data_IF_913193977435
#
_entry.id   IF_913193977435
#
_cell.length_a   1.000
_cell.length_b   1.000
_cell.length_c   1.000
_cell.angle_alpha   90.00
_cell.angle_beta   90.00
_cell.angle_gamma   90.00
#
_symmetry.space_group_name_H-M   'P 1'
#
loop_
_entity.id
_entity.type
_entity.pdbx_description
1 polymer ?
#
# COMPACT_ATOMS: atom_id res chain seq x y z
N UNK A 1 9.76 -10.65 17.23
CA UNK A 1 10.33 -9.44 17.14
C UNK A 1 9.00 -8.77 16.05
N UNK A 2 8.45 -7.85 16.75
CA UNK A 2 7.20 -6.81 15.83
C UNK A 2 7.61 -5.97 15.46
N UNK A 3 7.93 -5.93 13.69
CA UNK A 3 8.14 -4.49 12.90
C UNK A 3 7.33 -4.19 12.46
N UNK A 4 6.28 -3.37 13.13
CA UNK A 4 5.28 -2.61 12.29
C UNK A 4 4.72 -1.54 12.27
N UNK A 5 5.32 -0.48 12.54
CA UNK A 5 5.65 0.92 13.05
C UNK A 5 6.52 1.72 12.71
N UNK A 6 7.98 1.01 11.45
CA UNK A 6 8.92 2.04 10.78
C UNK A 6 8.05 1.43 9.21
N UNK A 7 7.67 2.38 8.92
CA UNK A 7 7.44 2.52 7.19
C UNK A 7 7.95 1.75 6.65
N UNK A 8 8.21 0.22 5.91
CA UNK A 8 9.00 -0.73 5.72
C UNK A 8 9.47 -0.08 4.67
N UNK A 9 8.91 1.17 3.86
CA UNK A 9 9.39 1.86 2.94
C UNK A 9 11.22 2.32 3.02
N UNK A 10 11.34 2.63 4.28
CA UNK A 10 12.65 3.04 4.75
C UNK A 10 14.04 2.11 4.01
N UNK A 11 13.47 1.15 4.27
CA UNK A 11 14.46 -0.35 3.42
C UNK A 11 14.32 -0.20 2.18
N UNK A 12 13.18 0.01 1.62
CA UNK A 12 13.22 0.20 -0.06
C UNK A 12 14.11 1.11 -0.55
N UNK A 13 15.09 0.70 -1.80
CA UNK A 13 15.71 1.38 -2.51
C UNK A 13 15.28 2.70 -3.23
N UNK A 14 13.78 2.65 -3.37
CA UNK A 14 12.82 3.67 -3.63
C UNK A 14 12.50 4.70 -2.82
N UNK A 15 13.27 4.58 -1.13
CA UNK A 15 12.40 5.45 -0.16
C UNK A 15 13.10 6.82 -0.72
N UNK A 16 14.25 6.93 -0.76
CA UNK A 16 14.39 8.30 -1.16
C UNK A 16 13.77 9.38 -2.20
N UNK A 17 13.86 8.45 -2.91
CA UNK A 17 12.99 9.39 -4.68
C UNK A 17 11.60 9.08 -3.88
N UNK A 18 10.54 8.52 -3.19
CA UNK A 18 9.52 8.59 -2.65
C UNK A 18 9.10 10.17 -1.61
N UNK A 19 10.29 9.58 -0.80
CA UNK A 19 10.60 11.43 0.07
C UNK A 19 10.45 12.35 -0.50
N UNK A 20 11.26 12.59 -1.41
CA UNK A 20 11.73 13.54 -2.44
C UNK A 20 10.68 14.20 -3.42
N UNK A 21 10.38 13.12 -3.88
CA UNK A 21 8.45 13.40 -4.61
C UNK A 21 7.74 14.00 -3.67
N UNK A 22 7.36 12.74 -2.62
CA UNK A 22 6.41 13.67 -1.60
C UNK A 22 6.44 15.10 -1.22
N UNK A 23 7.71 15.10 -1.00
CA UNK A 23 8.22 16.46 -0.11
C UNK A 23 7.91 17.54 -1.57
N UNK A 24 7.97 17.03 -2.31
CA UNK A 24 7.51 18.07 -3.93
C UNK A 24 6.20 18.06 -4.17
N UNK A 25 5.32 17.69 -3.18
CA UNK A 25 3.89 17.81 -3.57
C UNK A 25 2.94 16.46 -4.25
N UNK A 26 3.94 15.56 -4.84
CA UNK A 26 3.19 14.61 -5.49
C UNK A 26 2.58 13.85 -4.00
N UNK A 27 1.19 12.97 -4.26
CA UNK A 27 0.34 12.24 -3.33
C UNK A 27 0.64 10.88 -3.60
N UNK A 28 0.91 10.25 -2.64
CA UNK A 28 1.13 8.73 -1.82
C UNK A 28 -0.09 8.53 -1.66
N UNK A 29 -0.46 7.35 -1.92
CA UNK A 29 -1.55 6.07 -1.60
C UNK A 29 -0.84 4.91 -0.44
N UNK A 30 -1.21 4.86 0.64
CA UNK A 30 -0.28 3.80 1.21
C UNK A 30 -1.67 2.48 1.10
N UNK A 31 -1.13 1.60 0.67
CA UNK A 31 -2.25 0.08 0.66
C UNK A 31 -1.16 -0.82 1.54
N UNK A 32 -1.57 -0.61 3.00
CA UNK A 32 -1.33 -2.02 3.76
C UNK A 32 -2.37 -2.75 4.76
N UNK A 33 -1.89 -3.77 5.53
CA UNK A 33 -2.63 -4.80 5.50
C UNK A 33 -3.23 -3.61 6.96
N UNK A 34 -4.78 -3.94 7.25
CA UNK A 34 -5.63 -3.24 8.40
C UNK A 34 -5.29 -4.24 9.30
N UNK A 35 -4.32 -4.08 10.20
CA UNK A 35 -4.32 -4.38 11.68
C UNK A 35 -4.60 -2.66 12.19
N UNK A 36 -6.04 -2.62 12.33
CA UNK A 36 -6.32 -1.18 13.57
C UNK A 36 -6.18 -1.76 14.66
N UNK A 37 -5.30 -2.76 15.24
CA UNK A 37 -4.91 -3.02 16.14
C UNK A 37 -3.67 -1.85 16.91
N UNK A 38 -3.04 -1.74 16.62
CA UNK A 38 -1.50 -0.72 16.93
C UNK A 38 -1.65 0.69 16.62
N UNK A 39 -2.91 1.31 15.63
CA UNK A 39 -2.41 3.00 15.63
C UNK A 39 -3.58 3.48 16.81
N UNK A 40 -4.09 3.30 18.11
CA UNK A 40 -4.01 3.44 18.98
C UNK A 40 -2.95 4.22 20.31
N UNK A 41 -1.77 3.75 19.46
CA UNK A 41 -0.42 4.03 20.12
C UNK A 41 0.31 5.55 18.97
N UNK A 42 -0.33 5.70 18.11
CA UNK A 42 0.13 6.79 17.02
C UNK A 42 -0.37 8.53 17.49
N UNK A 43 -0.61 8.44 18.94
CA UNK A 43 -0.05 9.81 19.34
C UNK A 43 1.46 10.34 19.45
N UNK A 44 2.12 9.16 19.66
CA UNK A 44 3.96 8.89 19.95
C UNK A 44 5.03 9.34 18.92
N UNK A 45 4.69 9.40 17.61
CA UNK A 45 6.04 9.41 16.68
C UNK A 45 5.73 10.88 15.82
N UNK A 46 6.45 11.82 16.80
CA UNK A 46 7.24 13.02 16.05
C UNK A 46 8.08 12.85 15.18
N UNK A 47 7.42 12.78 13.74
CA UNK A 47 7.75 13.64 12.32
C UNK A 47 6.71 14.07 11.32
N UNK A 48 6.77 15.36 11.57
CA UNK A 48 5.76 16.25 11.31
C UNK A 48 5.57 16.42 9.58
N UNK A 49 6.66 15.40 9.06
CA UNK A 49 5.84 15.48 8.18
C UNK A 49 5.17 14.64 6.47
N UNK A 50 4.60 13.43 7.14
CA UNK A 50 4.17 12.38 6.70
C UNK A 50 2.60 12.73 6.87
N UNK A 51 1.96 13.30 6.01
CA UNK A 51 0.66 13.34 5.47
C UNK A 51 -0.86 13.45 6.60
N UNK A 52 -1.06 13.94 7.61
CA UNK A 52 -2.31 13.97 8.30
C UNK A 52 -3.63 13.40 6.90
N UNK A 53 -3.63 12.44 6.74
CA UNK A 53 -4.45 12.22 5.76
C UNK A 53 -5.62 11.34 6.21
N UNK A 54 -6.82 11.32 5.83
CA UNK A 54 -7.94 10.88 6.81
C UNK A 54 -7.94 9.22 5.97
N UNK A 55 -8.18 7.99 7.61
CA UNK A 55 -8.45 6.75 7.16
C UNK A 55 -9.43 6.55 7.03
N UNK A 56 -9.32 5.77 6.06
CA UNK A 56 -10.45 4.79 4.93
C UNK A 56 -10.47 3.40 4.76
N UNK A 57 -11.62 2.74 5.79
CA UNK A 57 -11.68 0.80 5.71
C UNK A 57 -12.75 0.90 4.70
N UNK A 58 -12.36 0.57 3.37
CA UNK A 58 -12.54 -0.20 2.07
C UNK A 58 -11.97 -1.25 2.11
N UNK A 59 -13.31 -2.33 1.13
CA UNK A 59 -12.56 -3.32 0.69
C UNK A 59 -12.77 -3.45 -0.56
N UNK A 60 -11.52 -3.77 -1.18
CA UNK A 60 -10.81 -2.89 -2.69
C UNK A 60 -11.61 -3.95 -3.60
N UNK A 61 -12.58 -4.73 -3.35
CA UNK A 61 -13.50 -5.86 -4.28
C UNK A 61 -14.52 -5.28 -4.14
N UNK A 62 -15.06 -4.60 -3.82
CA UNK A 62 -16.80 -3.75 -3.43
C UNK A 62 -16.91 -3.21 -4.80
N UNK A 63 -17.92 -3.32 -5.44
CA UNK A 63 -18.00 -2.23 -6.53
C UNK A 63 -18.23 -1.11 -5.85
N UNK A 64 -18.61 -0.55 -5.12
CA UNK A 64 -18.94 0.82 -4.65
C UNK A 64 -18.18 1.30 -3.71
N UNK A 65 -16.79 0.87 -4.04
CA UNK A 65 -15.25 0.97 -3.47
C UNK A 65 -15.16 2.76 -3.27
N UNK A 66 -14.83 3.08 -2.09
CA UNK A 66 -14.92 4.24 -2.14
C UNK A 66 -13.60 5.06 -2.50
N UNK A 67 -12.85 4.46 -2.75
CA UNK A 67 -11.17 4.74 -3.43
C UNK A 67 -11.65 4.91 -4.60
N UNK A 68 -12.49 4.21 -5.50
CA UNK A 68 -12.94 4.96 -7.19
C UNK A 68 -13.11 6.60 -7.27
N UNK A 69 -13.59 7.28 -6.12
CA UNK A 69 -13.11 8.74 -5.87
C UNK A 69 -12.52 9.22 -6.31
N UNK A 70 -10.87 8.42 -6.17
CA UNK A 70 -9.98 9.47 -6.22
C UNK A 70 -8.92 8.76 -7.33
N UNK A 71 -9.67 8.32 -8.71
CA UNK A 71 -9.47 7.73 -9.95
C UNK A 71 -8.33 8.97 -10.34
N UNK A 72 -7.22 8.98 -10.84
CA UNK A 72 -6.29 9.83 -11.71
C UNK A 72 -6.02 11.09 -10.61
N UNK A 73 -5.78 10.24 -9.33
CA UNK A 73 -5.20 11.22 -8.39
C UNK A 73 -3.86 11.05 -7.58
N UNK A 74 -3.52 9.81 -7.70
CA UNK A 74 -1.87 9.14 -6.60
C UNK A 74 -0.88 9.52 -7.60
N UNK A 75 -0.09 9.75 -7.36
CA UNK A 75 1.67 9.75 -8.09
C UNK A 75 2.21 8.44 -7.46
N UNK A 76 1.88 8.07 -6.61
CA UNK A 76 2.53 6.93 -5.79
C UNK A 76 1.73 6.43 -5.00
N UNK A 77 1.53 4.64 -5.56
CA UNK A 77 0.80 3.69 -4.35
C UNK A 77 2.13 2.76 -3.99
N UNK A 78 2.32 3.20 -2.62
CA UNK A 78 2.80 1.84 -1.50
C UNK A 78 1.74 0.79 -1.24
N UNK A 79 2.28 -0.15 -1.45
CA UNK A 79 1.76 -1.49 -0.97
C UNK A 79 2.68 -2.59 -0.71
N UNK A 80 2.53 -2.44 0.35
CA UNK A 80 3.29 -3.89 1.19
C UNK A 80 2.49 -4.82 2.27
N UNK A 81 2.97 -5.87 1.70
CA UNK A 81 2.70 -7.12 2.38
C UNK A 81 0.97 -6.91 2.12
N UNK A 82 0.52 -6.93 1.15
CA UNK A 82 -0.67 -6.78 0.33
C UNK A 82 -1.44 -7.60 -0.12
N UNK A 83 -0.40 -8.76 -1.61
CA UNK A 83 -1.00 -9.23 -2.59
C UNK A 83 -1.11 -10.43 -2.30
N UNK A 84 -0.01 -10.75 -1.26
CA UNK A 84 -0.04 -12.23 -0.36
C UNK A 84 -1.29 -12.42 0.05
N UNK A 85 -2.93 -11.89 0.14
CA UNK A 85 -3.85 -12.24 0.57
C UNK A 85 -4.67 -12.50 -0.02
N UNK A 86 -4.15 -12.56 -1.40
CA UNK A 86 -5.15 -12.97 -2.83
C UNK A 86 -4.77 -14.12 -3.70
N UNK A 87 -5.74 -14.68 -4.31
CA UNK A 87 -5.49 -15.40 -5.29
C UNK A 87 -4.65 -14.99 -6.52
N UNK A 88 -4.06 -15.08 -7.41
CA UNK A 88 -3.37 -14.42 -8.60
C UNK A 88 -4.65 -14.18 -9.26
N UNK A 89 -5.65 -14.76 -9.29
CA UNK A 89 -6.79 -13.94 -10.78
C UNK A 89 -6.96 -12.40 -9.45
N UNK A 90 -7.22 -12.71 -8.31
CA UNK A 90 -7.38 -11.37 -7.33
C UNK A 90 -6.69 -10.18 -7.24
N UNK A 91 -5.17 -10.69 -7.27
CA UNK A 91 -4.27 -10.04 -7.39
C UNK A 91 -4.13 -9.30 -8.93
N UNK A 92 -4.02 -9.94 -9.97
CA UNK A 92 -4.42 -9.34 -10.92
C UNK A 92 -5.82 -8.49 -10.88
N UNK A 93 -6.75 -8.72 -10.71
CA UNK A 93 -7.93 -7.71 -10.41
C UNK A 93 -7.69 -6.55 -10.15
N UNK A 94 -7.42 -6.70 -8.61
CA UNK A 94 -6.87 -5.14 -8.16
C UNK A 94 -5.75 -4.51 -8.34
N UNK A 95 -4.96 -4.71 -9.19
CA UNK A 95 -4.33 -4.15 -9.99
C UNK A 95 -4.81 -3.35 -10.80
N UNK A 96 -5.65 -4.02 -11.72
CA UNK A 96 -6.46 -3.93 -13.15
C UNK A 96 -7.34 -2.77 -12.46
N UNK A 97 -8.14 -2.94 -11.43
CA UNK A 97 -9.28 -2.21 -11.27
C UNK A 97 -9.08 -1.53 -10.38
N UNK A 98 -8.16 -1.47 -9.72
CA UNK A 98 -7.73 -0.30 -8.19
C UNK A 98 -6.91 0.38 -8.63
N UNK A 99 -5.41 -0.30 -8.67
CA UNK A 99 -4.22 0.65 -8.65
C UNK A 99 -3.92 1.61 -10.04
N UNK A 100 -4.55 0.87 -11.42
CA UNK A 100 -4.47 1.52 -12.85
C UNK A 100 -5.45 2.95 -12.76
N UNK A 101 -6.17 2.77 -12.23
CA UNK A 101 -7.44 3.67 -11.65
C UNK A 101 -7.38 5.03 -11.04
N UNK A 102 -6.29 4.63 -10.04
CA UNK A 102 -6.24 5.51 -8.73
C UNK A 102 -4.87 6.46 -9.04
N UNK A 103 -3.72 5.62 -10.06
CA UNK A 103 -2.77 6.50 -10.46
C UNK A 103 -3.08 7.68 -11.71
N UNK A 104 -2.42 8.64 -11.89
CA UNK A 104 -2.52 10.21 -12.58
C UNK A 104 -1.47 8.56 -13.90
N UNK A 105 -2.57 9.19 -14.98
CA UNK A 105 -2.48 9.05 -16.27
C UNK A 105 -0.98 9.50 -16.67
N UNK A 106 0.28 9.72 -15.84
CA UNK A 106 1.33 10.43 -16.65
C UNK A 106 2.49 9.64 -16.43
N UNK A 107 3.89 10.49 -16.88
CA UNK A 107 4.94 9.38 -16.64
C UNK A 107 5.66 10.01 -15.24
N UNK A 108 5.90 8.58 -14.25
CA UNK A 108 6.33 8.55 -12.84
C UNK A 108 5.60 8.24 -12.44
N UNK A 109 4.54 7.68 -12.48
CA UNK A 109 3.67 7.17 -11.63
C UNK A 109 3.85 5.84 -11.32
N UNK A 110 4.07 5.47 -9.55
CA UNK A 110 5.01 4.37 -9.52
C UNK A 110 4.15 3.85 -8.40
N UNK A 111 4.05 1.89 -8.68
CA UNK A 111 3.65 1.29 -7.35
C UNK A 111 4.96 0.79 -7.13
N UNK A 112 5.12 1.14 -5.48
CA UNK A 112 6.35 0.53 -5.08
C UNK A 112 5.74 -0.32 -3.53
N UNK A 113 6.74 -0.85 -3.06
CA UNK A 113 6.36 -2.12 -2.01
C UNK A 113 7.46 -3.22 -1.99
N UNK A 114 7.02 -4.29 -1.05
CA UNK A 114 7.43 -5.28 -0.71
C UNK A 114 6.40 -6.16 -0.75
N UNK A 115 6.80 -7.05 -1.12
CA UNK A 115 5.64 -8.67 -0.92
C UNK A 115 5.94 -9.82 -0.34
N UNK A 116 5.57 -10.91 0.37
CA UNK A 116 5.67 -12.37 0.37
C UNK A 116 5.61 -12.90 -0.92
N UNK A 117 6.96 -14.01 -1.39
CA UNK A 117 6.36 -14.59 -2.25
C UNK A 117 7.13 -15.86 -2.67
N UNK A 118 7.12 -17.13 -3.04
CA UNK A 118 8.07 -17.84 -3.41
C UNK A 118 8.24 -18.39 -4.55
N UNK A 119 9.58 -18.83 -5.14
CA UNK A 119 10.13 -19.07 -6.38
C UNK A 119 9.54 -19.58 -7.29
N UNK A 120 8.43 -20.85 -6.72
CA UNK A 120 7.77 -21.65 -7.20
C UNK A 120 6.31 -20.56 -7.31
N UNK A 121 5.11 -20.24 -8.60
CA UNK A 121 3.85 -19.65 -8.20
C UNK A 121 2.86 -21.27 -8.53
N UNK A 122 1.98 -20.54 -6.81
CA UNK A 122 1.12 -20.88 -7.17
C UNK A 122 0.00 -20.75 -5.38
N UNK A 123 -0.84 -21.16 -5.20
CA UNK A 123 -1.75 -20.91 -3.96
C UNK A 123 -0.99 -21.44 -2.91
N UNK A 124 -0.22 -21.39 -1.92
CA UNK A 124 -0.07 -22.16 -0.72
C UNK A 124 -0.81 -22.18 0.56
N UNK A 125 -1.16 -23.20 1.07
CA UNK A 125 -2.07 -22.78 2.21
C UNK A 125 -1.03 -22.22 3.34
N UNK A 126 -1.48 -21.52 4.24
CA UNK A 126 -0.92 -20.62 5.64
C UNK A 126 -0.26 -22.19 6.07
N UNK A 127 1.03 -22.40 6.34
CA UNK A 127 1.43 -23.49 7.05
C UNK A 127 1.25 -22.75 8.85
N UNK A 128 -0.36 -23.48 9.12
CA UNK A 128 -0.79 -23.07 10.50
C UNK A 128 0.73 -23.27 11.87
N UNK A 129 0.12 -22.55 12.69
CA UNK A 129 1.72 -22.88 13.95
C UNK A 129 2.00 -24.39 14.11
N UNK A 130 2.66 -25.05 13.97
CA UNK A 130 3.23 -26.52 14.13
C UNK A 130 3.58 -26.76 15.45
#
# INVERSE_FOLDING_TARGET
MFQFLELSIFNNPAYEEVLDRTKNGEKLLDLGWGVGQDIRKLKFFRNAAILRVPFTAADVFDPDCPLKAYNGTFDIIHAASFFHLFSWDRQVQVIVDVFVPLLKPAPGSLVVGWQIGTPKGGDYPFPGPG
#
